data_IF_148321246808
#
_entry.id   IF_148321246808
#
_cell.length_a   1.000
_cell.length_b   1.000
_cell.length_c   1.000
_cell.angle_alpha   90.00
_cell.angle_beta   90.00
_cell.angle_gamma   90.00
#
_symmetry.space_group_name_H-M   'P 1'
#
loop_
_entity.id
_entity.type
_entity.pdbx_description
1 polymer ?
#
# COMPACT_ATOMS: atom_id res chain seq x y z
N UNK A 1 -38.47 4.34 -10.49
CA UNK A 1 -37.28 4.70 -10.03
C UNK A 1 -35.94 4.14 -11.08
N UNK A 2 -35.57 5.47 -11.39
CA UNK A 2 -34.19 5.34 -12.22
C UNK A 2 -32.70 4.88 -11.03
N UNK A 3 -32.26 3.47 -11.71
CA UNK A 3 -30.92 3.96 -10.79
C UNK A 3 -30.05 4.50 -11.90
N UNK A 4 -29.63 5.76 -11.29
CA UNK A 4 -28.34 6.37 -11.55
C UNK A 4 -27.10 5.48 -11.46
N UNK A 5 -26.81 5.09 -12.57
CA UNK A 5 -25.56 4.80 -12.96
C UNK A 5 -24.11 5.54 -12.20
N UNK A 6 -23.97 5.21 -11.36
CA UNK A 6 -22.30 5.21 -11.29
C UNK A 6 -21.46 4.66 -12.07
N UNK A 7 -21.37 5.05 -13.38
CA UNK A 7 -20.09 5.35 -14.23
C UNK A 7 -18.71 5.81 -13.66
N UNK A 8 -18.21 5.13 -12.93
CA UNK A 8 -16.79 5.05 -12.33
C UNK A 8 -15.54 5.01 -13.78
N UNK A 9 -16.28 6.13 -14.46
CA UNK A 9 -15.17 6.82 -15.76
C UNK A 9 -13.68 7.19 -15.06
N UNK A 10 -13.23 6.14 -14.41
CA UNK A 10 -11.59 6.41 -13.21
C UNK A 10 -10.95 5.37 -14.34
N UNK A 11 -10.02 5.74 -15.28
CA UNK A 11 -9.10 5.18 -15.36
C UNK A 11 -8.43 4.27 -14.47
N UNK A 12 -8.41 2.56 -14.92
CA UNK A 12 -7.56 1.73 -13.74
C UNK A 12 -6.49 2.36 -13.65
N UNK A 13 -5.77 2.92 -12.78
CA UNK A 13 -4.86 2.85 -12.39
C UNK A 13 -3.19 1.49 -12.58
N UNK A 14 -2.41 1.86 -13.53
CA UNK A 14 -1.54 1.28 -13.51
C UNK A 14 -0.53 0.53 -12.84
N UNK A 15 -0.41 -0.40 -12.59
CA UNK A 15 0.34 -0.78 -11.06
C UNK A 15 1.72 -1.76 -11.66
N UNK A 16 2.76 -1.39 -11.22
CA UNK A 16 4.20 -2.21 -10.88
C UNK A 16 3.63 -2.86 -9.93
N UNK A 17 4.08 -4.51 -10.05
CA UNK A 17 3.57 -5.42 -9.42
C UNK A 17 4.86 -6.62 -9.45
N UNK A 18 5.16 -6.68 -7.83
CA UNK A 18 6.03 -7.53 -7.33
C UNK A 18 6.03 -8.62 -6.03
N UNK A 19 6.39 -9.68 -6.80
CA UNK A 19 6.52 -10.69 -5.53
C UNK A 19 7.09 -11.14 -5.14
N UNK A 20 7.22 -11.83 -3.91
CA UNK A 20 8.72 -12.99 -3.45
C UNK A 20 8.12 -13.29 -1.96
N UNK A 21 8.79 -14.29 -1.53
CA UNK A 21 8.33 -15.32 -0.48
C UNK A 21 9.29 -15.63 0.36
N UNK A 22 8.90 -15.48 1.74
CA UNK A 22 9.82 -15.25 3.00
C UNK A 22 8.88 -15.97 3.94
N UNK A 23 10.01 -16.87 4.45
CA UNK A 23 9.59 -17.97 5.70
C UNK A 23 7.87 -18.49 5.13
N UNK A 24 7.86 -18.55 4.11
CA UNK A 24 6.39 -19.42 3.49
C UNK A 24 5.67 -18.20 3.23
N UNK A 25 5.94 -16.84 3.67
CA UNK A 25 4.77 -15.91 3.55
C UNK A 25 4.54 -15.51 2.20
N UNK A 26 3.74 -14.99 1.21
CA UNK A 26 3.87 -14.50 -0.03
C UNK A 26 3.33 -12.85 0.46
N UNK A 27 4.61 -12.37 -0.14
CA UNK A 27 4.39 -10.79 -0.09
C UNK A 27 4.16 -10.23 -1.50
N UNK A 28 3.31 -9.21 -2.00
CA UNK A 28 2.83 -8.60 -3.10
C UNK A 28 2.72 -6.97 -3.24
N UNK A 29 3.49 -6.38 -3.24
CA UNK A 29 3.91 -5.14 -3.78
C UNK A 29 3.49 -4.74 -4.77
N UNK A 30 2.42 -3.50 -4.52
CA UNK A 30 1.67 -3.05 -5.74
C UNK A 30 2.16 -1.57 -5.71
N UNK A 31 2.16 -1.03 -6.80
CA UNK A 31 2.55 0.11 -6.77
C UNK A 31 2.20 1.18 -8.10
N UNK A 32 1.51 2.09 -7.39
CA UNK A 32 0.44 2.86 -8.50
C UNK A 32 1.76 3.69 -9.48
N UNK A 33 1.68 3.76 -10.65
CA UNK A 33 2.53 4.47 -11.41
C UNK A 33 1.98 5.77 -11.31
N UNK A 34 2.30 6.53 -11.42
CA UNK A 34 1.79 8.28 -11.73
C UNK A 34 1.48 8.09 -13.03
N UNK A 35 0.19 8.70 -13.60
CA UNK A 35 -0.52 9.10 -14.45
C UNK A 35 0.31 10.28 -15.37
N UNK A 36 0.87 10.24 -16.33
CA UNK A 36 1.03 11.62 -17.12
C UNK A 36 0.45 12.88 -17.03
N UNK A 37 -1.15 12.65 -16.63
CA UNK A 37 -2.49 13.62 -16.26
C UNK A 37 -1.90 14.22 -14.30
N UNK A 38 -1.16 13.50 -13.90
CA UNK A 38 -0.74 13.44 -11.95
C UNK A 38 0.09 14.34 -12.80
N UNK A 39 1.37 13.89 -13.42
CA UNK A 39 2.49 14.69 -13.64
C UNK A 39 2.22 16.09 -14.17
N UNK A 40 1.39 16.25 -14.87
CA UNK A 40 1.40 17.54 -15.43
C UNK A 40 0.27 18.68 -14.83
N UNK A 41 -0.32 17.83 -13.75
CA UNK A 41 -1.08 18.96 -12.74
C UNK A 41 0.18 18.95 -11.50
N UNK A 42 0.88 18.63 -11.38
CA UNK A 42 2.00 18.73 -10.09
C UNK A 42 2.88 19.93 -10.68
N UNK A 43 2.77 19.55 -11.56
CA UNK A 43 3.42 21.41 -12.95
C UNK A 43 2.85 22.23 -12.79
N UNK A 44 3.90 23.11 -11.99
CA UNK A 44 2.86 24.67 -11.97
C UNK A 44 2.06 24.64 -13.82
N UNK A 45 0.84 25.25 -13.87
CA UNK A 45 0.25 25.85 -15.16
C UNK A 45 0.81 27.48 -15.12
N UNK A 46 1.83 27.06 -15.84
CA UNK A 46 2.07 28.58 -16.39
C UNK A 46 1.21 28.77 -17.37
N UNK A 47 0.52 29.80 -17.28
CA UNK A 47 -0.57 30.00 -18.36
C UNK A 47 -1.64 31.07 -17.69
N UNK A 48 -1.36 32.39 -16.76
CA UNK A 48 -2.38 33.15 -16.79
C UNK A 48 -1.32 34.12 -16.93
N UNK A 49 -1.65 35.02 -17.95
CA UNK A 49 -0.60 36.50 -18.21
C UNK A 49 -1.48 37.65 -17.19
N UNK A 50 -0.66 37.85 -16.21
CA UNK A 50 -0.62 39.46 -15.84
C UNK A 50 0.26 39.88 -15.69
N UNK A 51 1.01 41.09 -16.48
CA UNK A 51 1.93 41.44 -15.89
C UNK A 51 1.94 42.46 -14.71
N UNK A 52 3.06 42.37 -13.87
CA UNK A 52 3.45 43.68 -13.36
C UNK A 52 4.76 43.20 -12.52
N UNK A 53 5.83 43.33 -13.18
CA UNK A 53 7.03 43.98 -12.45
C UNK A 53 7.19 43.56 -11.30
N UNK A 54 7.63 42.76 -10.62
CA UNK A 54 8.96 42.42 -9.57
C UNK A 54 9.74 41.45 -9.28
N UNK A 55 11.51 42.37 -9.92
CA UNK A 55 12.77 41.84 -9.79
C UNK A 55 12.97 40.95 -8.39
N UNK A 56 13.88 39.70 -8.77
CA UNK A 56 14.42 39.28 -7.20
C UNK A 56 13.90 38.64 -6.46
N UNK A 57 13.72 37.05 -6.54
CA UNK A 57 14.74 36.20 -5.23
C UNK A 57 14.30 34.50 -5.96
N UNK A 58 15.69 34.34 -6.82
CA UNK A 58 15.08 32.83 -7.26
C UNK A 58 15.56 32.00 -6.09
N UNK A 59 14.49 31.87 -5.21
CA UNK A 59 14.14 30.39 -4.62
C UNK A 59 13.76 29.27 -5.14
N UNK A 60 14.89 28.65 -6.27
CA UNK A 60 14.66 27.31 -6.25
C UNK A 60 13.79 26.22 -5.16
N UNK A 61 12.95 26.35 -4.71
CA UNK A 61 12.53 25.77 -4.08
C UNK A 61 12.07 24.20 -4.40
N UNK A 62 13.10 23.39 -4.57
CA UNK A 62 12.98 22.56 -4.91
C UNK A 62 12.18 21.30 -3.94
N UNK A 63 10.59 21.20 -4.54
CA UNK A 63 9.72 20.73 -3.72
C UNK A 63 10.36 19.35 -3.73
N UNK A 64 10.99 19.01 -2.12
CA UNK A 64 11.65 17.71 -1.98
C UNK A 64 9.92 16.68 -2.17
N UNK A 65 10.27 15.61 -2.84
CA UNK A 65 9.03 14.65 -3.15
C UNK A 65 9.06 14.42 -2.10
N UNK A 66 7.94 14.15 -1.17
CA UNK A 66 8.03 13.81 -0.04
C UNK A 66 7.46 12.47 -0.35
N UNK A 67 7.79 11.13 0.63
CA UNK A 67 8.13 9.80 0.01
C UNK A 67 6.94 9.75 0.72
N UNK A 68 6.27 8.56 -0.13
CA UNK A 68 4.64 7.72 0.58
C UNK A 68 4.77 6.81 1.30
N UNK A 69 3.90 6.75 2.46
CA UNK A 69 3.99 5.72 3.76
C UNK A 69 3.93 4.29 2.21
N UNK A 70 4.66 3.33 3.17
CA UNK A 70 4.28 1.92 2.63
C UNK A 70 3.33 1.54 3.62
N UNK A 71 1.98 0.87 3.00
CA UNK A 71 0.86 0.50 3.55
C UNK A 71 0.94 -1.05 3.53
N UNK A 72 1.01 -1.70 5.43
CA UNK A 72 1.12 -3.53 4.99
C UNK A 72 -0.12 -4.03 5.39
N UNK A 73 -0.99 -5.02 4.77
CA UNK A 73 -2.05 -5.29 5.05
C UNK A 73 -2.39 -7.14 4.91
N UNK A 74 -2.24 -7.52 5.54
CA UNK A 74 -2.67 -8.68 6.02
C UNK A 74 -3.29 -9.51 5.27
N UNK A 75 -3.77 -10.55 4.50
CA UNK A 75 -5.17 -10.87 3.33
C UNK A 75 -4.88 -12.32 3.89
N UNK A 76 -6.26 -12.22 4.24
CA UNK A 76 -6.95 -14.11 4.95
C UNK A 76 -7.26 -14.41 3.08
N UNK A 77 -6.70 -15.15 2.89
CA UNK A 77 -7.10 -15.77 1.65
C UNK A 77 -6.59 -14.74 0.39
N UNK A 78 -7.26 -14.81 -0.76
CA UNK A 78 -7.15 -14.15 -2.24
C UNK A 78 -7.88 -13.16 -1.93
N UNK A 79 -7.84 -12.04 -0.68
CA UNK A 79 -8.96 -10.86 -0.75
C UNK A 79 -7.59 -9.98 -1.38
N UNK A 80 -6.49 -10.31 -1.49
CA UNK A 80 -5.57 -9.17 -2.59
C UNK A 80 -5.99 -8.19 -3.56
N UNK A 81 -6.84 -9.20 -4.60
CA UNK A 81 -7.40 -8.97 -5.94
C UNK A 81 -8.41 -7.91 -5.67
N UNK A 82 -9.32 -7.98 -4.55
CA UNK A 82 -10.32 -7.18 -4.04
C UNK A 82 -10.05 -6.38 -3.90
N UNK A 83 -9.21 -5.97 -2.83
CA UNK A 83 -9.10 -4.62 -2.33
C UNK A 83 -7.71 -3.79 -3.68
N UNK A 84 -7.31 -4.68 -4.20
CA UNK A 84 -6.70 -3.85 -5.20
C UNK A 84 -7.67 -3.23 -6.25
N UNK A 85 -8.86 -3.88 -6.75
CA UNK A 85 -9.39 -3.43 -7.47
C UNK A 85 -10.28 -2.49 -7.48
N UNK A 86 -10.42 -2.06 -5.45
CA UNK A 86 -11.27 -0.88 -5.11
C UNK A 86 -10.51 -0.21 -4.73
N UNK A 87 -9.11 -0.02 -4.63
CA UNK A 87 -8.22 0.71 -4.88
C UNK A 87 -7.95 1.71 -5.97
N UNK A 88 -7.80 1.14 -7.49
CA UNK A 88 -7.54 1.68 -8.37
C UNK A 88 -8.85 2.43 -8.95
N UNK A 89 -9.78 2.35 -8.37
CA UNK A 89 -10.78 2.95 -8.57
C UNK A 89 -10.66 4.17 -8.00
N UNK A 90 -9.86 4.59 -7.02
CA UNK A 90 -9.65 5.67 -5.86
C UNK A 90 -8.81 6.51 -6.38
N UNK A 91 -8.86 7.97 -6.50
CA UNK A 91 -8.17 8.84 -6.75
C UNK A 91 -6.84 8.82 -5.74
N UNK A 92 -7.32 8.83 -4.38
CA UNK A 92 -6.32 9.02 -3.62
C UNK A 92 -5.22 7.93 -3.31
N UNK A 93 -5.47 6.62 -4.47
CA UNK A 93 -4.35 5.59 -4.23
C UNK A 93 -3.56 5.94 -4.40
N UNK A 94 -2.12 6.63 -4.51
CA UNK A 94 -0.94 7.36 -5.02
C UNK A 94 0.24 6.97 -4.00
N UNK A 95 -0.11 5.95 -3.06
CA UNK A 95 0.90 4.76 -2.18
C UNK A 95 1.16 3.91 -2.58
N UNK A 96 2.43 3.07 -2.20
CA UNK A 96 2.54 1.67 -2.50
C UNK A 96 2.09 0.67 -1.31
N UNK A 97 1.24 -0.15 -1.66
CA UNK A 97 0.56 -1.68 -0.80
C UNK A 97 1.43 -2.63 -0.78
N UNK A 98 1.34 -2.95 0.49
CA UNK A 98 1.92 -4.69 0.48
C UNK A 98 1.03 -5.67 1.24
N UNK A 99 1.00 -6.84 0.15
CA UNK A 99 -0.16 -7.73 0.55
C UNK A 99 0.89 -8.62 1.41
N UNK A 100 0.41 -9.13 2.31
CA UNK A 100 1.08 -10.71 2.81
C UNK A 100 -0.17 -11.63 2.50
N UNK A 101 0.23 -12.58 2.30
CA UNK A 101 -0.54 -13.98 2.50
C UNK A 101 -0.02 -15.03 2.99
N UNK A 102 -0.34 -16.44 2.96
CA UNK A 102 -0.61 -17.73 3.52
C UNK A 102 -0.10 -17.74 4.82
N UNK A 103 -0.65 -17.11 5.57
CA UNK A 103 -0.45 -16.68 6.83
C UNK A 103 -1.18 -17.83 7.80
N UNK A 104 -0.68 -18.44 8.60
CA UNK A 104 -1.34 -19.65 9.16
C UNK A 104 -2.01 -18.63 10.38
N UNK A 105 -2.98 -17.88 10.48
CA UNK A 105 -3.79 -17.30 11.36
C UNK A 105 -3.84 -18.03 12.45
N UNK A 106 -3.87 -19.20 12.58
CA UNK A 106 -3.84 -19.91 14.40
C UNK A 106 -2.70 -19.42 14.96
N UNK A 107 -1.36 -18.92 14.30
CA UNK A 107 -0.50 -19.10 15.07
C UNK A 107 0.40 -17.53 14.59
N UNK A 108 -0.10 -17.58 13.55
CA UNK A 108 1.19 -16.13 12.92
C UNK A 108 0.66 -14.64 13.38
N UNK A 109 -0.60 -14.45 14.05
CA UNK A 109 -2.00 -13.68 14.18
C UNK A 109 -2.49 -13.59 15.81
N UNK A 110 -1.26 -14.78 16.40
CA UNK A 110 -2.00 -15.09 17.64
C UNK A 110 -0.87 -14.89 18.58
N UNK A 111 -0.83 -13.82 20.05
CA UNK A 111 0.09 -13.42 20.67
C UNK A 111 0.52 -14.36 21.90
N UNK A 112 -0.85 -15.21 22.07
CA UNK A 112 -0.07 -16.39 23.10
C UNK A 112 -0.93 -17.84 22.89
N UNK A 113 -0.64 -19.00 23.29
CA UNK A 113 -1.62 -20.20 23.06
C UNK A 113 -2.65 -20.19 23.61
N UNK A 114 -3.90 -20.91 22.90
CA UNK A 114 -4.94 -20.35 23.66
C UNK A 114 -5.70 -21.95 22.87
N UNK A 115 -6.97 -22.24 23.87
CA UNK A 115 -8.00 -23.64 23.05
C UNK A 115 -8.49 -23.01 22.40
N UNK A 116 -9.14 -23.73 21.03
CA UNK A 116 -10.27 -23.16 20.29
C UNK A 116 -11.29 -22.67 20.78
N UNK A 117 -11.62 -21.57 20.23
CA UNK A 117 -13.38 -21.04 21.03
C UNK A 117 -14.06 -21.91 20.34
N UNK A 118 -14.39 -22.42 19.44
CA UNK A 118 -15.27 -23.42 18.51
C UNK A 118 -14.87 -24.53 18.55
N UNK A 119 -15.78 -25.48 19.03
CA UNK A 119 -15.29 -27.12 18.54
C UNK A 119 -15.25 -27.39 17.56
N UNK A 120 -14.58 -28.19 17.44
CA UNK A 120 -13.53 -28.49 16.07
C UNK A 120 -12.67 -27.97 15.37
N UNK A 121 -12.81 -26.33 15.78
CA UNK A 121 -11.48 -25.47 15.90
C UNK A 121 -9.66 -26.16 15.89
N UNK A 122 -9.36 -25.54 15.27
CA UNK A 122 -7.76 -25.53 15.83
C UNK A 122 -7.59 -24.41 16.44
N UNK A 123 -6.53 -25.28 18.03
CA UNK A 123 -6.26 -24.23 19.12
C UNK A 123 -5.14 -23.19 17.98
N UNK A 124 -4.91 -21.91 19.32
CA UNK A 124 -4.49 -20.78 18.82
C UNK A 124 -3.25 -21.12 19.53
N UNK A 125 -1.82 -21.64 18.72
CA UNK A 125 -0.54 -21.84 18.78
C UNK A 125 0.57 -21.12 18.86
N UNK A 126 0.29 -19.82 19.39
CA UNK A 126 1.32 -18.57 19.96
C UNK A 126 2.56 -18.59 19.28
N UNK A 127 2.63 -17.35 17.96
CA UNK A 127 3.08 -16.93 16.78
C UNK A 127 3.54 -15.80 16.41
N UNK A 128 2.73 -14.68 16.85
CA UNK A 128 2.78 -13.53 16.23
C UNK A 128 4.30 -12.77 16.64
N UNK A 129 5.41 -13.72 17.57
CA UNK A 129 6.27 -12.64 17.75
C UNK A 129 7.67 -13.31 16.53
N UNK A 130 7.13 -14.37 16.65
CA UNK A 130 8.02 -14.95 14.97
C UNK A 130 7.95 -14.33 13.98
N UNK A 131 6.73 -14.22 13.80
CA UNK A 131 5.98 -13.65 12.64
C UNK A 131 6.39 -12.22 12.76
N UNK A 132 5.66 -11.00 13.71
CA UNK A 132 6.80 -9.78 13.51
C UNK A 132 8.44 -9.78 13.55
N UNK A 133 9.22 -10.77 13.97
CA UNK A 133 10.59 -11.03 13.54
C UNK A 133 10.68 -10.81 11.89
N UNK A 134 10.13 -11.93 11.64
CA UNK A 134 10.08 -12.31 10.02
C UNK A 134 9.48 -10.76 9.19
N UNK A 135 8.06 -10.26 9.82
CA UNK A 135 7.77 -9.40 9.08
C UNK A 135 8.57 -8.01 9.34
N UNK A 136 9.48 -7.68 10.41
CA UNK A 136 10.64 -6.44 9.97
C UNK A 136 11.96 -6.66 9.97
N UNK A 137 12.46 -7.93 9.92
CA UNK A 137 13.79 -8.40 9.97
C UNK A 137 13.43 -8.82 8.31
N UNK A 138 13.25 -9.42 7.41
CA UNK A 138 13.00 -9.79 6.45
C UNK A 138 12.03 -9.20 5.02
N UNK A 139 10.89 -9.12 5.51
CA UNK A 139 9.56 -9.15 4.30
C UNK A 139 9.56 -7.91 4.32
N UNK A 140 9.82 -6.56 5.29
CA UNK A 140 9.87 -5.36 4.94
C UNK A 140 11.24 -4.89 4.29
N UNK A 141 12.06 -5.20 4.61
CA UNK A 141 13.30 -4.63 3.84
C UNK A 141 13.48 -4.90 2.94
N UNK A 142 13.05 -6.19 2.07
CA UNK A 142 12.92 -6.62 0.95
C UNK A 142 11.73 -5.93 0.35
N UNK A 143 10.80 -5.55 0.44
CA UNK A 143 9.79 -4.49 0.28
C UNK A 143 10.16 -3.33 -0.04
N UNK A 144 11.13 -2.93 0.86
CA UNK A 144 11.80 -1.27 0.35
C UNK A 144 13.10 -1.27 -0.47
N UNK A 145 13.66 -2.64 -0.55
CA UNK A 145 14.29 -2.66 -1.68
C UNK A 145 14.04 -2.53 -3.36
N UNK A 146 12.71 -3.40 -3.15
CA UNK A 146 12.29 -3.48 -4.40
C UNK A 146 11.32 -1.98 -5.05
N UNK A 147 11.01 -1.57 -3.92
CA UNK A 147 10.28 -0.16 -3.86
C UNK A 147 11.20 0.89 -4.05
N UNK A 148 12.58 0.50 -4.21
CA UNK A 148 13.67 1.34 -4.28
C UNK A 148 13.99 2.81 -3.97
N UNK A 149 12.87 3.23 -2.71
CA UNK A 149 13.10 4.45 -1.60
C UNK A 149 12.43 4.37 -0.54
N UNK A 150 13.12 4.78 0.04
CA UNK A 150 12.48 4.55 1.90
C UNK A 150 11.22 4.94 1.97
N UNK A 151 10.26 4.50 2.80
CA UNK A 151 8.99 4.79 2.94
C UNK A 151 8.87 6.16 4.49
N UNK A 152 8.24 7.12 3.89
CA UNK A 152 8.10 8.06 5.22
C UNK A 152 7.53 7.36 6.30
N UNK A 153 6.85 6.68 6.43
CA UNK A 153 6.56 5.93 7.54
C UNK A 153 5.63 4.67 7.01
N UNK A 154 5.80 3.48 7.68
CA UNK A 154 4.98 2.20 7.98
C UNK A 154 4.14 2.27 7.84
N UNK A 155 2.55 1.71 7.46
CA UNK A 155 1.40 1.34 8.02
C UNK A 155 0.58 -0.02 8.08
N UNK A 156 0.44 -0.45 8.64
CA UNK A 156 0.31 -1.38 9.19
C UNK A 156 -1.54 -2.17 9.42
N UNK A 157 -2.50 -2.52 8.52
CA UNK A 157 -3.57 -2.55 8.06
C UNK A 157 -3.60 -4.10 9.02
N UNK A 158 -4.53 -4.33 10.21
CA UNK A 158 -5.28 -5.80 10.18
C UNK A 158 -7.04 -5.35 10.29
N UNK A 159 -7.31 -6.58 10.34
CA UNK A 159 -8.67 -7.30 10.74
C UNK A 159 -8.75 -8.54 11.35
N UNK A 160 -10.06 -9.00 12.45
CA UNK A 160 -9.99 -9.92 12.92
C UNK A 160 -11.96 -10.41 12.60
#
# INVERSE_FOLDING_TARGET
>A
MEKIGMENIGMEKELKISSFSVGGKKATLYQPLESVVEKNLAQPKADLEFDMERKTMESEGKKEKKSSPLLILHCFSEEEEAVIKLLQGQEYFSFPLLCINNLNWQKDMCPWDSLALIKNEKDFIGGADEYLFLLEKEIIPRAVEILGEEPAYYALAGYS
#
